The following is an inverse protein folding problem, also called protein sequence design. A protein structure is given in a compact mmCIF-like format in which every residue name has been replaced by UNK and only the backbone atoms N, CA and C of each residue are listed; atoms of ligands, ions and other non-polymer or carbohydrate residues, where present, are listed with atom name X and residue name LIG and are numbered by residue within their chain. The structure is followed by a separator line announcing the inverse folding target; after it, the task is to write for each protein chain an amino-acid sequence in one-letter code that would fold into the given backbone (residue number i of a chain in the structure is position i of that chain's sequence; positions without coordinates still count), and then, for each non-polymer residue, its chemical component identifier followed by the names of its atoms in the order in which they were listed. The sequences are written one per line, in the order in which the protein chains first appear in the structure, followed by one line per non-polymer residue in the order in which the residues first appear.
data_IF_104760904824
#
_entry.id   IF_104760904824
#
_cell.length_a   1.000
_cell.length_b   1.000
_cell.length_c   1.000
_cell.angle_alpha   90.00
_cell.angle_beta   90.00
_cell.angle_gamma   90.00
#
_symmetry.space_group_name_H-M   'P 1'
#
loop_
_entity.id
_entity.type
_entity.pdbx_description
1 polymer ?
#
# COMPACT_ATOMS: atom_id res chain seq x y z
N UNK A 1 -43.89 12.01 18.97
CA UNK A 1 -42.56 11.98 18.36
C UNK A 1 -42.29 12.09 17.23
N UNK A 2 -41.22 12.82 16.97
CA UNK A 2 -40.99 13.39 15.61
C UNK A 2 -40.44 11.99 14.64
N UNK A 3 -41.35 11.65 13.36
CA UNK A 3 -40.88 11.05 13.19
C UNK A 3 -39.36 11.57 12.43
N UNK A 4 -38.63 10.38 12.45
CA UNK A 4 -37.66 10.08 12.02
C UNK A 4 -37.44 10.00 10.16
N UNK A 5 -37.13 10.91 9.38
CA UNK A 5 -37.22 10.49 8.23
C UNK A 5 -36.40 9.33 7.40
N UNK A 6 -35.38 9.00 7.81
CA UNK A 6 -34.23 8.55 8.20
C UNK A 6 -33.78 7.42 8.93
N UNK A 7 -33.37 6.29 8.38
CA UNK A 7 -33.78 4.87 9.60
C UNK A 7 -32.15 5.04 10.02
N UNK A 8 -32.45 5.39 11.22
CA UNK A 8 -31.40 5.39 12.50
C UNK A 8 -30.12 4.17 11.95
N UNK A 9 -30.85 3.22 11.97
CA UNK A 9 -29.84 1.74 11.44
C UNK A 9 -28.94 1.75 10.80
N UNK A 10 -29.52 2.59 9.48
CA UNK A 10 -28.56 1.96 8.17
C UNK A 10 -27.05 1.58 8.58
N UNK A 11 -26.76 3.14 8.91
CA UNK A 11 -25.20 2.90 8.95
C UNK A 11 -24.40 2.29 9.75
N UNK A 12 -24.97 1.96 11.12
CA UNK A 12 -24.47 0.92 11.69
C UNK A 12 -24.81 -0.69 10.56
N UNK A 13 -25.65 -0.73 10.17
CA UNK A 13 -25.64 -1.92 9.13
C UNK A 13 -25.15 -2.12 8.18
N UNK A 14 -24.55 -0.98 7.54
CA UNK A 14 -23.90 -0.99 6.27
C UNK A 14 -22.39 -1.23 6.99
N UNK A 15 -21.88 -0.57 7.71
CA UNK A 15 -21.03 -0.98 8.69
C UNK A 15 -20.17 -2.16 8.77
N UNK A 16 -21.39 -2.75 9.63
CA UNK A 16 -21.64 -4.35 10.16
C UNK A 16 -21.67 -5.21 8.93
N UNK A 17 -22.26 -4.94 7.62
CA UNK A 17 -22.17 -5.41 6.60
C UNK A 17 -20.69 -5.82 5.83
N UNK A 18 -20.30 -4.62 6.10
CA UNK A 18 -19.32 -4.73 5.56
C UNK A 18 -18.00 -6.07 6.35
N UNK A 19 -18.01 -5.86 7.15
CA UNK A 19 -16.95 -6.64 7.82
C UNK A 19 -17.32 -8.13 8.26
N UNK A 20 -19.17 -8.32 8.23
CA UNK A 20 -19.68 -9.75 7.53
C UNK A 20 -18.96 -9.87 6.43
N UNK A 21 -19.08 -9.13 5.13
CA UNK A 21 -18.73 -10.32 4.26
C UNK A 21 -17.11 -10.57 3.57
N UNK A 22 -16.19 -10.00 4.91
CA UNK A 22 -14.99 -10.47 5.00
C UNK A 22 -14.97 -12.03 6.14
N UNK A 23 -16.05 -12.36 6.63
CA UNK A 23 -16.46 -13.89 7.13
C UNK A 23 -15.91 -14.70 6.03
N UNK A 24 -15.10 -15.67 6.45
CA UNK A 24 -14.87 -16.69 5.64
C UNK A 24 -15.95 -17.36 5.85
N UNK A 25 -16.50 -17.87 7.20
CA UNK A 25 -17.67 -18.90 7.46
C UNK A 25 -18.22 -18.66 8.65
N UNK A 26 -19.48 -17.55 7.93
CA UNK A 26 -20.58 -17.20 9.37
C UNK A 26 -20.92 -18.01 10.13
N UNK A 27 -21.00 -17.92 11.03
CA UNK A 27 -21.62 -19.12 12.14
C UNK A 27 -22.89 -19.11 11.78
N UNK A 28 -23.27 -20.59 12.08
CA UNK A 28 -25.24 -20.80 12.64
C UNK A 28 -25.51 -19.51 13.55
N UNK A 29 -27.01 -19.15 12.80
CA UNK A 29 -27.80 -18.20 13.91
C UNK A 29 -27.37 -18.27 15.17
N UNK A 30 -27.20 -17.15 15.80
CA UNK A 30 -27.45 -17.74 17.29
C UNK A 30 -28.88 -17.23 17.85
N UNK A 31 -29.82 -17.82 18.61
CA UNK A 31 -30.68 -17.63 19.30
C UNK A 31 -30.90 -16.26 20.47
N UNK A 32 -30.17 -15.87 20.25
CA UNK A 32 -29.64 -14.85 21.31
C UNK A 32 -30.07 -13.07 20.37
N UNK A 33 -30.88 -12.60 20.33
CA UNK A 33 -31.33 -11.01 19.69
C UNK A 33 -30.76 -10.44 21.18
N UNK A 34 -29.49 -9.75 21.28
CA UNK A 34 -29.06 -8.47 22.14
C UNK A 34 -29.93 -7.31 21.83
N UNK A 35 -30.25 -6.20 22.79
CA UNK A 35 -31.01 -5.57 22.67
C UNK A 35 -30.25 -4.33 21.82
N UNK A 36 -31.15 -3.33 21.10
CA UNK A 36 -30.57 -2.71 20.33
C UNK A 36 -29.14 -2.05 20.32
N UNK A 37 -29.67 -1.12 21.58
CA UNK A 37 -28.16 -0.65 22.22
C UNK A 37 -27.06 -1.15 22.30
N UNK A 38 -27.52 -2.27 22.81
CA UNK A 38 -26.02 -3.49 22.68
C UNK A 38 -25.40 -3.39 21.54
N UNK A 39 -26.46 -3.67 20.30
CA UNK A 39 -26.03 -3.86 19.50
C UNK A 39 -25.41 -2.71 18.07
N UNK A 40 -25.68 -1.59 18.75
CA UNK A 40 -25.20 -0.42 17.99
C UNK A 40 -23.28 -0.25 18.98
N UNK A 41 -23.51 -0.64 19.88
CA UNK A 41 -22.69 -0.53 20.69
C UNK A 41 -21.38 -1.36 20.23
N UNK A 42 -21.61 -2.50 20.34
CA UNK A 42 -20.60 -3.53 19.76
C UNK A 42 -20.39 -3.38 18.29
N UNK A 43 -21.22 -3.26 17.12
CA UNK A 43 -21.37 -2.80 15.55
C UNK A 43 -19.90 -1.71 15.79
N UNK A 44 -20.09 -0.84 16.38
CA UNK A 44 -19.12 0.65 16.97
C UNK A 44 -17.45 -0.11 17.12
N UNK A 45 -17.72 -1.06 18.30
CA UNK A 45 -16.40 -1.64 18.67
C UNK A 45 -15.78 -2.14 17.79
N UNK A 46 -16.52 -3.11 17.10
CA UNK A 46 -16.32 -4.39 17.00
C UNK A 46 -15.89 -3.08 14.95
N UNK A 47 -16.06 -2.24 14.33
CA UNK A 47 -15.95 -1.57 13.43
C UNK A 47 -14.65 -0.98 13.73
N UNK A 48 -14.51 -0.32 15.09
CA UNK A 48 -12.73 0.48 15.65
C UNK A 48 -11.84 -0.44 15.55
N UNK A 49 -11.87 -1.34 15.97
CA UNK A 49 -11.09 -2.73 16.18
C UNK A 49 -10.36 -3.14 14.81
N UNK A 50 -11.36 -3.33 14.05
CA UNK A 50 -11.44 -3.45 12.55
C UNK A 50 -10.59 -2.57 11.57
N UNK A 51 -10.89 -1.41 11.97
CA UNK A 51 -9.98 -0.25 11.25
C UNK A 51 -8.83 0.21 11.81
N UNK A 52 -8.35 -0.36 12.90
CA UNK A 52 -7.07 -0.14 13.61
C UNK A 52 -6.24 -1.22 12.81
N UNK A 53 -6.75 -2.66 13.04
CA UNK A 53 -6.02 -3.54 12.61
C UNK A 53 -5.61 -3.50 10.67
N UNK A 54 -6.50 -2.73 10.08
CA UNK A 54 -6.46 -2.68 8.86
C UNK A 54 -5.60 -1.30 8.57
N UNK A 55 -5.48 -0.18 9.66
CA UNK A 55 -4.68 0.65 9.09
C UNK A 55 -3.32 -0.08 9.22
N UNK A 56 -2.84 -0.66 10.40
CA UNK A 56 -1.89 -1.14 10.87
C UNK A 56 -1.07 -1.88 9.83
N UNK A 57 -2.27 -2.56 9.37
CA UNK A 57 -1.88 -3.80 8.10
C UNK A 57 -1.34 -2.72 6.81
N UNK A 58 -2.37 -1.79 5.96
CA UNK A 58 -1.91 -0.74 5.56
C UNK A 58 -0.84 -0.04 5.62
N UNK A 59 -0.17 0.29 6.81
CA UNK A 59 0.96 0.74 6.91
C UNK A 59 2.59 -0.04 6.29
N UNK A 60 2.03 -1.09 7.23
CA UNK A 60 3.12 -2.41 6.31
C UNK A 60 3.23 -2.87 5.39
N UNK A 61 2.20 -2.68 4.19
CA UNK A 61 1.72 -3.22 2.93
C UNK A 61 2.67 -2.01 2.30
N UNK A 62 2.37 -0.75 2.81
CA UNK A 62 3.42 0.73 2.01
C UNK A 62 5.02 0.92 2.57
N UNK A 63 4.96 0.05 3.85
CA UNK A 63 6.21 -0.10 4.26
C UNK A 63 7.36 -0.96 3.07
N UNK A 64 6.33 -2.58 2.97
CA UNK A 64 6.98 -3.03 1.99
C UNK A 64 7.42 -2.94 0.98
N UNK A 65 6.20 -2.56 0.44
CA UNK A 65 6.32 -1.56 -0.99
C UNK A 65 7.29 -0.50 -1.43
N UNK A 66 7.85 0.14 -0.65
CA UNK A 66 8.40 1.26 -0.23
C UNK A 66 10.07 0.51 -0.15
N UNK A 67 10.02 -0.38 0.26
CA UNK A 67 11.41 -1.69 0.80
C UNK A 67 11.91 -2.10 -0.92
N UNK A 68 10.74 -2.66 -1.35
CA UNK A 68 10.84 -3.18 -2.26
C UNK A 68 11.42 -2.19 -3.81
N UNK A 69 10.95 -1.33 -3.86
CA UNK A 69 11.28 0.09 -4.65
C UNK A 69 12.40 0.35 -4.25
N UNK A 70 13.09 0.14 -3.02
CA UNK A 70 14.47 0.85 -2.64
C UNK A 70 15.78 -0.49 -3.12
N UNK A 71 15.23 -1.95 -3.46
CA UNK A 71 15.78 -3.14 -3.64
C UNK A 71 15.90 -3.09 -5.17
N UNK A 72 15.08 -2.25 -6.04
CA UNK A 72 14.73 -2.98 -7.37
C UNK A 72 15.97 -1.38 -8.02
N UNK A 73 15.95 -0.54 -6.96
CA UNK A 73 16.64 0.73 -7.30
C UNK A 73 18.48 0.69 -7.11
N UNK A 74 18.65 -0.33 -6.33
CA UNK A 74 19.96 -0.64 -5.38
C UNK A 74 20.35 -2.01 -6.35
N UNK A 75 19.70 -3.12 -6.71
CA UNK A 75 19.69 -4.25 -7.24
C UNK A 75 21.41 -4.04 -8.34
N UNK A 76 20.69 -3.63 -9.05
CA UNK A 76 21.91 -2.90 -10.47
C UNK A 76 23.31 -2.77 -9.89
N UNK A 77 23.25 -1.69 -9.03
CA UNK A 77 24.47 -1.34 -8.77
C UNK A 77 25.51 -2.11 -7.82
N UNK A 78 24.97 -3.07 -6.56
CA UNK A 78 25.53 -3.85 -5.92
C UNK A 78 26.73 -4.39 -6.16
N UNK A 79 27.65 -4.66 -7.34
CA UNK A 79 28.77 -4.66 -7.88
C UNK A 79 29.45 -3.93 -7.29
N UNK A 80 29.09 -2.91 -7.30
CA UNK A 80 30.49 -1.52 -7.39
C UNK A 80 31.08 -1.64 -5.95
N UNK A 81 32.15 -1.86 -5.85
CA UNK A 81 33.24 -2.19 -4.51
C UNK A 81 34.10 -0.82 -4.16
N UNK A 82 32.86 -0.12 -4.55
CA UNK A 82 32.82 1.49 -3.75
C UNK A 82 32.36 1.45 -2.88
N UNK A 83 32.32 2.68 -1.84
CA UNK A 83 31.66 3.30 -1.15
C UNK A 83 30.79 4.20 -1.39
N UNK A 84 29.37 4.25 -1.81
CA UNK A 84 28.60 4.71 -2.36
C UNK A 84 28.27 5.95 -1.80
N UNK A 85 28.70 6.27 -0.28
CA UNK A 85 29.03 7.25 0.53
C UNK A 85 30.07 8.25 0.39
N UNK A 86 30.91 7.63 -0.33
CA UNK A 86 32.17 8.77 -0.56
C UNK A 86 32.25 8.93 -2.16
N UNK A 87 30.86 7.84 -3.03
CA UNK A 87 30.38 8.59 -4.18
C UNK A 87 29.86 10.29 -4.17
N UNK A 88 29.09 9.88 -3.12
CA UNK A 88 27.50 10.91 -2.98
C UNK A 88 28.17 12.00 -2.30
N UNK A 89 29.53 12.19 -1.55
CA UNK A 89 30.30 13.57 -1.21
C UNK A 89 31.10 13.93 -2.32
N UNK A 90 31.39 13.36 -3.27
CA UNK A 90 32.26 13.72 -4.65
C UNK A 90 32.41 15.70 -4.77
N UNK A 91 33.26 16.16 -4.66
CA UNK A 91 33.48 18.15 -4.65
C UNK A 91 33.28 18.57 -5.83
N UNK A 92 34.01 17.42 -6.82
CA UNK A 92 34.12 18.47 -8.19
C UNK A 92 34.19 17.53 -8.97
N UNK A 93 33.53 16.58 -8.75
CA UNK A 93 32.78 15.23 -9.83
C UNK A 93 31.27 15.67 -9.59
N UNK A 94 30.41 15.52 -10.76
CA UNK A 94 29.07 15.16 -10.54
C UNK A 94 29.22 13.36 -11.15
N UNK A 95 28.11 13.14 -10.97
CA UNK A 95 28.50 11.16 -11.17
C UNK A 95 26.49 11.55 -11.38
N UNK A 96 26.02 10.22 -11.87
CA UNK A 96 24.41 10.06 -12.58
C UNK A 96 24.51 8.70 -12.60
N UNK A 97 23.61 7.71 -11.58
CA UNK A 97 23.22 6.48 -10.90
C UNK A 97 22.37 5.85 -12.70
N UNK A 98 21.98 5.57 -13.47
CA UNK A 98 20.96 5.17 -14.71
C UNK A 98 21.45 3.61 -15.21
N UNK A 99 20.73 4.30 -16.39
CA UNK A 99 20.79 3.19 -17.34
C UNK A 99 20.24 3.50 -19.15
N UNK A 100 20.88 2.57 -19.79
CA UNK A 100 20.50 2.74 -21.16
C UNK A 100 20.78 1.94 -21.83
N UNK A 101 19.58 1.70 -22.99
CA UNK A 101 19.52 0.33 -23.73
C UNK A 101 20.20 -0.18 -24.66
N UNK A 102 21.11 -1.31 -24.81
CA UNK A 102 22.00 -2.20 -25.08
C UNK A 102 22.40 -1.66 -26.63
N UNK A 103 21.25 -1.69 -26.88
CA UNK A 103 21.63 -1.08 -28.61
C UNK A 103 22.42 0.72 -28.92
N UNK A 104 21.76 0.95 -27.44
CA UNK A 104 22.91 2.78 -27.47
C UNK A 104 23.97 2.72 -27.00
N UNK A 105 23.76 2.02 -26.05
CA UNK A 105 25.30 1.40 -24.90
C UNK A 105 26.50 1.16 -26.15
N UNK A 106 26.53 -0.24 -26.90
CA UNK A 106 27.50 -0.96 -28.04
C UNK A 106 27.82 0.40 -28.72
N UNK A 107 27.09 1.37 -29.08
CA UNK A 107 27.19 2.23 -30.27
C UNK A 107 27.95 3.61 -29.70
N UNK A 108 27.50 3.84 -28.43
CA UNK A 108 27.81 5.02 -27.25
C UNK A 108 29.31 5.02 -26.87
N UNK A 109 29.91 3.51 -26.64
CA UNK A 109 31.05 2.89 -25.83
C UNK A 109 32.16 3.13 -26.39
N UNK A 110 32.62 3.13 -27.62
CA UNK A 110 33.49 3.54 -28.01
C UNK A 110 33.32 5.24 -28.22
N UNK A 111 32.58 6.01 -28.98
CA UNK A 111 32.74 7.39 -28.67
C UNK A 111 32.69 8.03 -26.96
N UNK A 112 32.32 7.40 -26.27
CA UNK A 112 32.74 8.15 -25.07
C UNK A 112 33.84 8.63 -24.52
N UNK A 113 34.64 7.15 -25.14
CA UNK A 113 36.22 6.98 -24.45
C UNK A 113 37.20 7.77 -25.50
N UNK A 114 36.83 8.34 -26.34
CA UNK A 114 37.23 8.85 -27.77
C UNK A 114 37.26 10.43 -27.19
N UNK A 115 36.27 11.29 -26.99
CA UNK A 115 35.74 12.12 -27.48
C UNK A 115 34.94 13.01 -25.94
N UNK A 116 34.93 12.55 -25.12
CA UNK A 116 34.25 12.96 -23.70
C UNK A 116 35.14 13.01 -22.49
N UNK A 117 35.40 13.91 -21.98
CA UNK A 117 36.15 13.89 -20.61
C UNK A 117 35.15 13.43 -19.48
N UNK A 118 34.63 11.62 -19.58
CA UNK A 118 33.82 11.14 -18.64
C UNK A 118 34.32 9.84 -18.24
N UNK A 119 33.92 9.00 -17.18
CA UNK A 119 34.10 8.00 -17.51
C UNK A 119 32.75 7.00 -16.87
N UNK A 120 32.43 5.90 -17.57
CA UNK A 120 31.46 5.21 -17.38
C UNK A 120 31.71 3.71 -16.76
N UNK A 121 30.92 3.72 -15.41
CA UNK A 121 31.43 2.37 -15.21
C UNK A 121 30.15 1.44 -15.06
N UNK A 122 29.89 0.29 -16.11
CA UNK A 122 29.20 -0.62 -16.31
C UNK A 122 29.21 -1.24 -14.58
N UNK A 123 27.94 -1.45 -14.03
CA UNK A 123 27.48 -2.04 -13.16
C UNK A 123 27.00 -3.56 -13.40
N UNK A 124 25.70 -3.67 -14.06
CA UNK A 124 25.19 -4.88 -14.28
C UNK A 124 24.60 -4.52 -15.93
N UNK A 125 24.06 -5.74 -16.27
CA UNK A 125 22.98 -5.28 -17.94
C UNK A 125 22.06 -6.97 -17.85
N UNK A 126 21.68 -6.77 -18.74
CA UNK A 126 20.21 -7.68 -18.69
C UNK A 126 20.00 -7.74 -20.36
N UNK A 127 18.69 -8.10 -20.79
CA UNK A 127 18.90 -8.12 -22.26
C UNK A 127 18.42 -6.73 -22.81
N UNK A 128 17.59 -6.01 -22.18
CA UNK A 128 17.28 -4.58 -22.59
C UNK A 128 18.11 -3.23 -22.52
N UNK A 129 18.57 -3.32 -20.98
CA UNK A 129 19.36 -2.37 -20.47
C UNK A 129 21.11 -2.92 -19.91
N UNK A 130 21.87 -1.53 -19.90
CA UNK A 130 22.87 -1.73 -19.40
C UNK A 130 22.69 -0.67 -18.20
N UNK A 131 22.54 -0.56 -17.25
CA UNK A 131 23.23 0.03 -15.80
C UNK A 131 24.64 0.29 -15.34
N UNK A 132 24.60 1.61 -15.40
CA UNK A 132 26.37 2.10 -14.95
C UNK A 132 26.40 3.26 -13.96
N UNK A 133 27.09 3.58 -13.64
CA UNK A 133 27.17 5.42 -13.28
C UNK A 133 28.22 6.04 -13.82
N UNK A 134 28.22 7.05 -14.45
CA UNK A 134 28.66 8.31 -15.02
C UNK A 134 29.29 9.30 -14.23
N UNK A 135 30.73 9.46 -14.67
CA UNK A 135 31.08 10.94 -13.44
C UNK A 135 31.66 11.91 -14.25
N UNK A 136 31.75 12.45 -14.25
CA UNK A 136 31.90 14.01 -14.81
C UNK A 136 32.77 15.09 -14.29
N UNK A 137 33.48 15.66 -14.49
CA UNK A 137 34.36 17.08 -13.94
C UNK A 137 33.22 18.16 -14.04
N UNK A 138 32.88 18.79 -12.86
CA UNK A 138 31.90 19.90 -12.56
C UNK A 138 31.58 20.93 -13.96
N UNK A 139 32.77 21.38 -14.37
CA UNK A 139 32.72 22.09 -15.67
C UNK A 139 32.48 21.70 -16.92
N UNK A 140 32.60 20.25 -17.07
CA UNK A 140 31.94 19.71 -18.16
C UNK A 140 30.56 19.06 -18.45
N UNK A 141 30.07 19.14 -17.12
CA UNK A 141 28.52 18.43 -16.80
C UNK A 141 27.68 19.16 -17.32
N UNK A 142 27.35 20.18 -17.54
CA UNK A 142 26.03 20.43 -18.47
C UNK A 142 26.35 19.70 -20.12
N UNK A 143 28.04 19.77 -20.67
CA UNK A 143 28.15 19.02 -22.15
C UNK A 143 28.02 17.82 -22.50
N UNK A 144 28.41 17.26 -21.00
CA UNK A 144 28.15 15.53 -21.11
C UNK A 144 27.07 15.34 -20.68
N UNK A 145 26.44 16.01 -19.74
CA UNK A 145 24.95 15.54 -19.15
C UNK A 145 23.62 15.41 -20.93
N UNK A 146 24.10 15.91 -21.28
CA UNK A 146 23.37 16.23 -23.04
C UNK A 146 23.79 15.01 -23.84
N UNK A 147 24.71 14.69 -23.99
CA UNK A 147 25.77 13.56 -24.67
C UNK A 147 24.83 12.57 -24.11
N UNK A 148 24.73 12.27 -22.81
CA UNK A 148 24.12 10.91 -22.64
C UNK A 148 23.12 11.33 -22.47
N UNK A 149 22.01 11.95 -22.37
CA UNK A 149 20.21 12.54 -22.60
C UNK A 149 20.28 12.04 -24.03
N UNK A 150 20.91 12.30 -25.07
CA UNK A 150 20.97 12.27 -26.58
C UNK A 150 21.26 10.45 -26.66
N UNK A 151 21.62 9.86 -26.17
CA UNK A 151 22.21 8.49 -25.92
C UNK A 151 21.16 7.38 -25.35
N UNK A 152 19.66 7.86 -24.58
CA UNK A 152 18.89 7.82 -24.03
C UNK A 152 18.81 7.52 -22.73
N UNK A 153 19.92 7.86 -22.22
CA UNK A 153 20.22 7.22 -20.58
C UNK A 153 19.23 8.05 -20.00
N UNK A 154 18.83 7.06 -19.10
CA UNK A 154 17.97 7.13 -18.26
C UNK A 154 18.22 7.48 -16.43
N UNK A 155 18.17 9.06 -15.86
CA UNK A 155 19.22 9.04 -14.64
C UNK A 155 18.28 8.43 -13.83
N UNK A 156 18.96 7.88 -12.96
CA UNK A 156 17.84 7.12 -12.08
C UNK A 156 18.41 7.71 -10.40
N UNK A 157 17.70 8.04 -9.75
CA UNK A 157 17.85 8.78 -8.16
C UNK A 157 18.42 7.78 -7.63
N UNK A 158 19.54 7.77 -6.93
CA UNK A 158 19.82 6.87 -5.21
C UNK A 158 19.76 7.98 -4.12
N UNK A 159 18.54 7.28 -3.29
CA UNK A 159 18.51 8.27 -2.51
C UNK A 159 20.26 8.00 -1.39
N UNK A 160 20.59 9.05 -0.83
CA UNK A 160 21.50 9.40 0.35
C UNK A 160 21.68 8.90 1.71
N UNK A 161 20.49 8.06 1.92
CA UNK A 161 20.26 7.33 2.98
C UNK A 161 20.93 6.03 3.12
N UNK A 162 21.77 5.63 1.87
CA UNK A 162 22.60 4.51 2.04
C UNK A 162 23.74 4.88 2.80
N UNK A 163 24.63 4.21 3.41
CA UNK A 163 25.23 4.03 4.03
C UNK A 163 26.51 2.56 3.42
N UNK A 164 27.62 2.91 3.45
CA UNK A 164 28.70 1.58 3.28
C UNK A 164 29.02 1.32 1.58
N UNK A 165 29.35 0.40 1.32
CA UNK A 165 28.52 -0.40 -0.24
C UNK A 165 27.53 -0.70 -0.50
N UNK A 166 27.33 -0.84 -1.64
CA UNK A 166 26.17 -0.76 -2.67
C UNK A 166 25.60 -2.23 -1.96
N UNK A 167 26.34 -3.32 -1.88
CA UNK A 167 26.38 -4.82 -1.40
C UNK A 167 26.02 -4.81 -0.02
N UNK A 168 26.27 -3.97 0.81
CA UNK A 168 25.88 -4.04 2.37
C UNK A 168 24.66 -3.26 2.67
N UNK A 169 24.29 -1.86 1.54
CA UNK A 169 22.90 -1.54 1.13
C UNK A 169 21.85 -2.30 1.03
N UNK A 170 22.03 -2.83 0.15
CA UNK A 170 21.65 -4.26 -0.69
C UNK A 170 20.72 -5.07 0.36
N UNK A 171 22.14 -5.91 1.08
CA UNK A 171 21.65 -6.77 2.38
C UNK A 171 20.88 -6.44 3.64
N UNK A 172 21.53 -4.57 3.52
CA UNK A 172 20.05 -4.05 4.99
C UNK A 172 19.26 -3.89 4.56
N UNK A 173 18.88 -3.50 3.05
CA UNK A 173 17.39 -3.19 3.00
C UNK A 173 16.45 -4.88 2.51
N UNK A 174 17.38 -5.84 2.46
CA UNK A 174 16.66 -6.95 1.84
C UNK A 174 16.28 -7.70 3.13
N UNK A 175 17.06 -7.53 4.01
CA UNK A 175 16.80 -7.78 5.54
C UNK A 175 15.60 -6.65 6.26
N UNK A 176 15.53 -5.99 5.83
CA UNK A 176 14.56 -5.04 6.71
C UNK A 176 13.20 -5.35 6.05
N UNK A 177 13.50 -5.72 4.23
CA UNK A 177 11.79 -5.90 3.88
C UNK A 177 11.34 -7.75 3.94
N UNK A 178 12.62 -8.35 4.43
CA UNK A 178 12.18 -9.72 4.88
C UNK A 178 11.62 -9.80 6.25
N UNK A 179 11.90 -8.82 6.99
CA UNK A 179 11.15 -8.86 8.69
C UNK A 179 10.08 -7.99 8.22
N UNK A 180 9.63 -6.98 7.66
CA UNK A 180 8.81 -6.42 7.42
C UNK A 180 7.64 -7.34 6.55
N UNK A 181 7.91 -8.38 5.81
CA UNK A 181 7.16 -9.45 5.08
C UNK A 181 6.55 -10.21 5.72
N UNK A 182 7.23 -10.66 7.10
CA UNK A 182 6.60 -11.44 8.05
C UNK A 182 6.22 -10.47 9.22
N UNK A 183 6.02 -9.52 9.06
CA UNK A 183 5.05 -8.84 10.50
C UNK A 183 3.72 -8.31 9.20
N UNK A 184 3.86 -8.38 8.14
CA UNK A 184 2.81 -8.36 7.57
C UNK A 184 1.64 -9.63 7.60
N UNK A 185 2.53 -10.77 7.01
CA UNK A 185 1.80 -11.85 7.57
C UNK A 185 1.15 -12.34 8.63
N UNK A 186 1.83 -11.81 9.88
CA UNK A 186 1.39 -11.77 11.34
C UNK A 186 -0.03 -10.84 11.36
N UNK A 187 0.47 -9.58 11.35
CA UNK A 187 -0.35 -8.88 10.78
C UNK A 187 -1.96 -9.15 10.40
N UNK A 188 -1.61 -10.04 8.54
CA UNK A 188 -2.77 -10.30 8.10
C UNK A 188 -3.73 -11.32 8.98
N UNK A 189 -2.69 -12.20 10.06
CA UNK A 189 -3.31 -13.80 10.45
C UNK A 189 -3.97 -13.14 11.48
N UNK A 190 -3.29 -12.08 12.46
CA UNK A 190 -4.29 -11.51 13.48
C UNK A 190 -5.71 -10.73 13.27
N UNK A 191 -5.71 -9.99 12.08
CA UNK A 191 -6.40 -10.09 11.52
C UNK A 191 -7.93 -10.78 11.30
N UNK A 192 -7.36 -11.95 10.55
CA UNK A 192 -8.39 -13.05 10.17
C UNK A 192 -8.85 -13.95 11.74
N UNK A 193 -7.73 -14.22 12.64
CA UNK A 193 -8.09 -14.92 13.74
C UNK A 193 -9.24 -13.26 14.59
N UNK A 194 -9.08 -12.08 14.84
CA UNK A 194 -9.97 -11.05 14.75
C UNK A 194 -11.40 -11.92 14.50
N UNK A 195 -11.54 -11.68 13.31
CA UNK A 195 -12.55 -12.21 12.28
C UNK A 195 -13.12 -12.91 12.83
N UNK A 196 -12.61 -13.96 13.08
CA UNK A 196 -13.27 -15.40 13.58
C UNK A 196 -13.55 -15.49 14.77
N UNK A 197 -12.89 -15.13 15.97
CA UNK A 197 -13.15 -14.57 17.29
C UNK A 197 -14.35 -13.76 17.36
N UNK A 198 -14.89 -12.71 16.43
CA UNK A 198 -15.95 -11.76 16.54
C UNK A 198 -17.01 -12.54 15.70
N UNK A 199 -16.85 -13.43 14.92
CA UNK A 199 -17.96 -14.10 13.93
C UNK A 199 -19.41 -14.37 14.46
N UNK A 200 -19.44 -14.98 15.60
CA UNK A 200 -20.73 -15.09 15.99
C UNK A 200 -20.69 -13.79 16.69
N UNK A 201 -20.99 -12.85 16.81
CA UNK A 201 -20.58 -11.55 17.58
C UNK A 201 -21.71 -10.66 16.51
N UNK A 202 -20.43 -10.69 15.42
CA UNK A 202 -21.03 -9.81 14.12
C UNK A 202 -22.41 -10.42 13.45
N UNK A 203 -22.19 -11.60 13.92
CA UNK A 203 -23.63 -12.31 13.21
C UNK A 203 -24.96 -11.82 13.81
N UNK A 204 -24.63 -12.03 15.04
CA UNK A 204 -26.04 -11.62 16.24
C UNK A 204 -26.00 -10.16 16.08
N UNK A 205 -25.51 -9.40 15.80
CA UNK A 205 -25.36 -7.85 15.95
C UNK A 205 -26.47 -7.19 14.51
N UNK A 206 -25.95 -7.78 13.39
CA UNK A 206 -25.76 -7.77 12.07
C UNK A 206 -27.60 -8.18 12.09
N UNK A 207 -28.04 -9.12 12.33
CA UNK A 207 -29.38 -10.04 12.16
C UNK A 207 -30.40 -9.17 13.16
N UNK A 208 -29.69 -8.62 14.38
CA UNK A 208 -30.74 -7.82 15.61
C UNK A 208 -30.86 -6.48 14.55
N UNK A 209 -29.73 -5.72 13.99
CA UNK A 209 -29.61 -4.61 13.12
C UNK A 209 -30.58 -4.49 12.00
N UNK A 210 -30.85 -5.57 11.30
CA UNK A 210 -31.57 -6.14 10.34
C UNK A 210 -33.09 -6.07 10.56
N UNK A 211 -33.36 -6.45 11.69
CA UNK A 211 -34.45 -6.94 12.47
C UNK A 211 -35.18 -5.68 13.07
N UNK A 212 -34.42 -4.77 13.25
CA UNK A 212 -34.81 -3.17 13.78
C UNK A 212 -35.17 -2.25 12.54
N UNK A 213 -33.68 -2.41 11.54
CA UNK A 213 -34.29 -1.68 10.60
C UNK A 213 -36.03 -1.88 10.07
N UNK A 214 -35.84 -3.33 9.49
CA UNK A 214 -36.78 -3.55 8.73
C UNK A 214 -38.23 -3.36 9.24
N UNK A 215 -38.10 -3.42 10.78
CA UNK A 215 -39.31 -2.78 11.64
C UNK A 215 -39.26 -1.44 11.82
N UNK A 216 -38.58 -0.87 11.57
CA UNK A 216 -38.65 0.71 11.20
C UNK A 216 -39.03 1.42 9.92
N UNK A 217 -38.54 0.89 9.05
CA UNK A 217 -39.39 0.74 7.13
C UNK A 217 -40.32 0.24 7.17
N UNK A 218 -40.69 -0.81 7.96
CA UNK A 218 -42.69 -1.08 7.29
C UNK A 218 -43.41 0.06 8.33
N UNK A 219 -42.67 0.63 9.68
CA UNK A 219 -43.18 1.28 10.20
C UNK A 219 -44.22 2.68 9.93
N UNK A 220 -42.81 3.23 8.88
CA UNK A 220 -42.63 4.18 8.33
C UNK A 220 -43.56 4.48 7.21
N UNK A 221 -43.50 3.03 6.31
CA UNK A 221 -44.45 2.81 5.02
C UNK A 221 -46.09 3.04 5.44
N UNK A 222 -46.15 2.19 6.58
CA UNK A 222 -47.56 1.87 7.36
C UNK A 222 -48.21 3.86 7.78
N UNK A 223 -47.19 4.66 8.53
CA UNK A 223 -47.37 5.61 9.00
C UNK A 223 -47.41 6.94 7.40
N UNK A 224 -47.16 6.59 6.54
CA UNK A 224 -47.55 7.56 5.41
C UNK A 224 -48.55 7.35 4.49
N UNK A 225 -49.20 5.85 4.66
CA UNK A 225 -50.22 6.10 4.23
C UNK A 225 -51.59 6.15 4.61
N UNK A 226 -51.29 7.21 5.81
CA UNK A 226 -52.24 7.29 6.93
C UNK A 226 -52.89 8.67 6.70
N UNK A 227 -53.23 9.09 5.51
CA UNK A 227 -53.97 9.77 5.63
C UNK A 227 -55.69 10.06 5.33
N UNK A 228 -55.89 8.80 6.18
CA UNK A 228 -57.38 8.41 6.71
C UNK A 228 -57.10 7.45 7.90
N UNK A 229 -58.37 8.45 8.96
CA UNK A 229 -57.53 7.99 10.41
C UNK A 229 -57.76 6.65 10.57
N UNK A 230 -58.30 5.48 9.72
CA UNK A 230 -58.53 4.13 9.97
C UNK A 230 -58.70 2.53 9.31
N UNK A 231 -57.66 2.78 8.45
CA UNK A 231 -56.78 1.69 7.38
C UNK A 231 -55.47 1.83 7.81
N UNK A 232 -54.95 0.67 8.11
CA UNK A 232 -53.49 0.67 7.46
C UNK A 232 -53.37 -0.56 6.47
N UNK A 233 -52.73 -0.13 5.93
CA UNK A 233 -52.38 -1.33 4.23
C UNK A 233 -51.12 -1.66 4.79
N UNK A 234 -51.15 -2.76 5.20
CA UNK A 234 -49.77 -3.87 5.09
C UNK A 234 -50.15 -4.52 3.32
N UNK A 235 -48.93 -4.13 2.83
CA UNK A 235 -48.02 -4.54 1.53
C UNK A 235 -47.38 -5.89 1.82
N UNK A 236 -47.94 -7.43 1.96
CA UNK A 236 -46.43 -8.27 1.74
C UNK A 236 -45.54 -8.26 1.19
#
# INVERSE_FOLDING_TARGET
TPFLDVNPYRDALNSINTIYEELKTPPSTSNRSPGIETALSTVKEIRSQADQLQKEQSELEEKCSSLEESLRIIRPFRNIDYDISSILHLKYIHFHFGRIEKQYYEKFKKYIYDNLNTIFLKCDEDDQYVWGVYFVPKHDAHKIDAAYSSMHFEKIFVPDNYTGTAQQAFSSVSKQYEDALKHLEAQKQKYQRFLADQAETIVTARNTLLQFSRNFDVRKAAACTGKHENFYILCG
#
